data_IF_619385400332
#
_entry.id   IF_619385400332
#
_cell.length_a   1.000
_cell.length_b   1.000
_cell.length_c   1.000
_cell.angle_alpha   90.00
_cell.angle_beta   90.00
_cell.angle_gamma   90.00
#
_symmetry.space_group_name_H-M   'P 1'
#
loop_
_entity.id
_entity.type
_entity.pdbx_description
1 polymer ?
#
# COMPACT_ATOMS: atom_id res chain seq x y z
N UNK A 1 5.68 0.32 22.01
CA UNK A 1 4.89 1.01 22.58
C UNK A 1 5.15 1.57 24.17
N UNK A 2 4.41 2.84 24.30
CA UNK A 2 4.77 3.62 25.67
C UNK A 2 4.38 2.98 26.68
N UNK A 3 4.77 3.36 27.89
CA UNK A 3 3.91 2.98 29.07
C UNK A 3 2.72 3.55 29.31
N UNK A 4 2.54 4.95 28.73
CA UNK A 4 1.37 5.33 28.99
C UNK A 4 -0.01 4.53 27.94
N UNK A 5 0.57 4.30 26.84
CA UNK A 5 -0.63 3.35 26.09
C UNK A 5 -0.60 1.87 26.76
N UNK A 6 0.25 1.32 27.39
CA UNK A 6 0.21 0.01 28.18
C UNK A 6 -1.09 0.21 29.21
N UNK A 7 -0.61 1.44 29.69
CA UNK A 7 -1.80 1.86 31.08
C UNK A 7 -3.06 2.14 30.54
N UNK A 8 -3.24 2.61 29.38
CA UNK A 8 -4.48 2.91 28.89
C UNK A 8 -5.21 1.32 28.25
N UNK A 9 -4.71 0.49 27.94
CA UNK A 9 -4.96 -0.72 27.35
C UNK A 9 -5.74 -1.52 28.44
N UNK A 10 -4.45 -1.72 29.67
CA UNK A 10 -4.86 -1.93 31.02
C UNK A 10 -5.99 -1.59 31.19
N UNK A 11 -5.96 -0.18 31.52
CA UNK A 11 -7.18 0.41 33.02
C UNK A 11 -8.98 -0.31 31.62
N UNK A 12 -8.67 0.49 30.14
CA UNK A 12 -9.38 0.10 29.40
C UNK A 12 -10.58 -0.82 28.97
N UNK A 13 -9.60 -2.40 29.82
CA UNK A 13 -10.22 -3.89 29.75
C UNK A 13 -10.35 -3.92 30.64
N UNK A 14 -10.79 -2.88 31.77
CA UNK A 14 -10.67 -3.74 33.38
C UNK A 14 -9.89 -4.52 33.74
N UNK A 15 -8.56 -4.65 33.28
CA UNK A 15 -7.06 -5.36 33.66
C UNK A 15 -6.78 -6.67 32.65
N UNK A 16 -8.10 -6.72 31.89
CA UNK A 16 -7.90 -8.01 31.13
C UNK A 16 -6.67 -8.07 30.01
N UNK A 17 -6.63 -7.22 30.02
CA UNK A 17 -5.47 -6.83 28.30
C UNK A 17 -4.16 -6.23 29.87
N UNK A 18 -3.42 -7.42 29.68
CA UNK A 18 -2.31 -7.20 30.54
C UNK A 18 -1.54 -7.05 29.90
N UNK A 19 -0.38 -6.58 29.18
CA UNK A 19 0.55 -6.32 28.12
C UNK A 19 1.79 -6.54 28.48
N UNK A 20 3.47 -6.75 27.91
CA UNK A 20 4.82 -7.46 28.70
C UNK A 20 4.81 -5.97 28.93
N UNK A 21 5.66 -6.19 30.36
CA UNK A 21 6.77 -4.63 30.80
C UNK A 21 6.37 -4.33 32.33
N UNK A 22 7.02 -3.26 32.67
CA UNK A 22 6.35 -2.33 33.55
C UNK A 22 6.18 -1.43 33.57
N UNK A 23 4.58 -0.87 33.97
CA UNK A 23 4.06 0.44 33.77
C UNK A 23 3.22 0.51 34.61
N UNK A 24 2.04 1.70 35.25
CA UNK A 24 1.28 1.81 36.35
C UNK A 24 -0.17 1.33 36.18
N UNK A 25 -0.46 0.75 36.97
CA UNK A 25 -1.89 0.06 37.14
C UNK A 25 -2.77 0.43 37.12
N UNK A 26 -2.71 1.95 37.15
CA UNK A 26 -3.59 2.99 37.82
C UNK A 26 -4.43 3.34 36.93
N UNK A 27 -6.05 4.22 37.16
CA UNK A 27 -6.54 4.69 35.63
C UNK A 27 -5.53 6.25 35.55
N UNK A 28 -5.68 6.71 34.01
CA UNK A 28 -4.70 8.17 34.12
C UNK A 28 -6.35 8.96 34.23
N UNK A 29 -7.58 8.71 34.24
CA UNK A 29 -9.02 9.20 33.68
C UNK A 29 -9.72 8.83 34.88
N UNK A 30 -10.41 9.87 35.69
CA UNK A 30 -11.58 9.85 37.08
C UNK A 30 -12.32 8.36 36.22
N UNK A 31 -12.71 8.35 34.94
CA UNK A 31 -13.84 7.27 34.38
C UNK A 31 -12.98 6.54 33.22
N UNK A 32 -12.07 5.61 33.17
CA UNK A 32 -11.64 4.72 31.76
C UNK A 32 -12.66 4.75 30.83
N UNK A 33 -12.10 5.04 29.75
CA UNK A 33 -12.51 4.13 28.25
C UNK A 33 -12.78 2.89 28.29
N UNK A 34 -13.82 2.35 27.87
CA UNK A 34 -13.66 0.76 27.98
C UNK A 34 -13.93 -0.03 26.56
N UNK A 35 -12.60 -0.68 26.18
CA UNK A 35 -13.08 -1.45 25.42
C UNK A 35 -14.04 -2.15 24.98
N UNK A 36 -14.70 -2.29 23.95
CA UNK A 36 -16.36 -3.01 23.47
C UNK A 36 -15.83 -4.45 24.09
N UNK A 37 -16.84 -4.97 24.74
CA UNK A 37 -16.40 -6.53 25.72
C UNK A 37 -15.96 -7.29 24.09
N UNK A 38 -16.64 -6.61 22.84
CA UNK A 38 -16.82 -7.86 21.59
C UNK A 38 -14.92 -7.77 20.82
N UNK A 39 -14.43 -6.59 21.41
CA UNK A 39 -13.22 -6.54 20.89
C UNK A 39 -12.06 -7.37 21.72
N UNK A 40 -12.31 -7.53 23.20
CA UNK A 40 -11.92 -7.82 24.40
C UNK A 40 -10.96 -9.30 23.59
N UNK A 41 -11.55 -10.39 22.97
CA UNK A 41 -10.86 -11.68 22.95
C UNK A 41 -9.85 -11.40 21.80
N UNK A 42 -9.78 -10.15 20.90
CA UNK A 42 -8.55 -10.39 19.60
C UNK A 42 -7.65 -9.94 20.55
N UNK A 43 -6.85 -9.30 21.61
CA UNK A 43 -5.78 -8.94 22.50
C UNK A 43 -5.53 -10.11 22.84
N UNK A 44 -6.21 -11.21 23.80
CA UNK A 44 -6.03 -11.92 24.42
C UNK A 44 -5.95 -13.75 23.53
N UNK A 45 -6.30 -14.05 22.74
CA UNK A 45 -6.52 -14.97 22.32
C UNK A 45 -5.76 -15.02 20.34
N UNK A 46 -5.28 -14.46 20.84
CA UNK A 46 -3.99 -14.21 18.68
C UNK A 46 -3.57 -15.73 18.39
N UNK A 47 -4.30 -16.28 17.85
CA UNK A 47 -4.02 -17.67 16.72
C UNK A 47 -3.49 -16.66 15.54
N UNK A 48 -2.19 -16.63 15.55
CA UNK A 48 -1.37 -16.69 14.41
C UNK A 48 -0.63 -17.92 13.92
N UNK A 49 -0.47 -17.55 12.33
CA UNK A 49 -1.19 -16.70 11.43
C UNK A 49 -2.41 -16.61 11.20
N UNK A 50 -2.76 -15.03 11.15
CA UNK A 50 -4.42 -15.18 10.64
C UNK A 50 -4.72 -14.31 9.59
N UNK A 51 -5.68 -14.40 8.93
CA UNK A 51 -6.12 -13.28 7.77
C UNK A 51 -7.55 -12.62 8.48
N UNK A 52 -7.46 -11.29 8.54
CA UNK A 52 -8.47 -10.32 8.82
C UNK A 52 -9.05 -9.56 7.67
N UNK A 53 -10.29 -9.20 7.35
CA UNK A 53 -10.82 -8.97 6.31
C UNK A 53 -12.19 -7.64 6.52
N UNK A 54 -12.03 -6.93 6.37
CA UNK A 54 -12.95 -5.39 7.05
C UNK A 54 -13.00 -4.51 5.79
N UNK A 55 -14.68 -4.09 5.49
CA UNK A 55 -15.25 -3.57 4.39
C UNK A 55 -15.06 -1.98 5.32
N UNK A 56 -13.79 -0.74 4.66
CA UNK A 56 -14.34 0.61 5.38
C UNK A 56 -15.36 1.57 4.63
N UNK A 57 -15.62 0.93 3.73
CA UNK A 57 -16.86 1.60 2.96
C UNK A 57 -17.30 0.44 1.71
N UNK A 58 -19.07 0.60 2.04
CA UNK A 58 -20.16 0.24 1.35
C UNK A 58 -20.22 1.12 0.59
N UNK A 59 -19.88 0.90 -1.11
CA UNK A 59 -20.14 0.89 -2.54
C UNK A 59 -21.21 1.85 -2.75
N UNK A 60 -22.26 1.48 -2.11
CA UNK A 60 -23.82 2.22 -2.23
C UNK A 60 -23.99 3.38 -1.04
N UNK A 61 -22.69 3.38 -0.34
CA UNK A 61 -22.76 4.37 0.66
C UNK A 61 -22.00 5.65 0.39
N UNK A 62 -21.22 5.47 -0.64
CA UNK A 62 -20.02 6.01 -1.32
C UNK A 62 -20.60 7.48 -1.55
N UNK A 63 -20.34 9.36 -0.91
CA UNK A 63 -20.35 10.34 -1.71
C UNK A 63 -20.85 10.28 -2.58
N UNK A 64 -20.04 10.00 -3.64
CA UNK A 64 -20.49 9.46 -5.21
C UNK A 64 -20.16 8.12 -5.04
N UNK A 65 -21.53 7.34 -5.05
CA UNK A 65 -21.94 6.34 -5.36
C UNK A 65 -22.29 5.33 -7.23
N UNK A 66 -22.45 6.56 -7.78
CA UNK A 66 -22.48 6.16 -9.34
C UNK A 66 -21.98 7.07 -10.57
N UNK A 67 -21.53 7.18 -11.36
CA UNK A 67 -21.52 7.71 -12.64
C UNK A 67 -21.51 6.93 -13.89
N UNK A 68 -22.27 7.98 -14.79
CA UNK A 68 -22.64 7.27 -16.11
C UNK A 68 -21.69 8.22 -17.08
N UNK A 69 -21.43 7.04 -17.75
CA UNK A 69 -20.44 7.28 -18.98
C UNK A 69 -21.19 7.06 -20.22
N UNK A 70 -20.64 7.72 -21.14
CA UNK A 70 -21.56 7.90 -22.31
C UNK A 70 -20.80 6.54 -23.22
N UNK A 71 -19.70 5.65 -22.87
CA UNK A 71 -19.36 5.00 -23.81
C UNK A 71 -19.80 4.00 -23.18
N UNK A 72 -19.64 3.28 -22.10
CA UNK A 72 -19.92 2.02 -20.85
C UNK A 72 -21.28 1.90 -20.05
N UNK A 73 -21.61 3.31 -19.98
CA UNK A 73 -23.21 3.39 -19.59
C UNK A 73 -22.73 3.67 -17.95
N UNK A 74 -23.46 3.18 -16.74
CA UNK A 74 -23.47 3.48 -15.39
C UNK A 74 -22.70 2.65 -14.66
N UNK A 75 -21.71 2.69 -14.05
CA UNK A 75 -20.82 2.22 -13.19
C UNK A 75 -21.14 2.90 -11.55
N UNK A 76 -21.50 1.68 -10.83
CA UNK A 76 -21.61 1.86 -9.69
C UNK A 76 -20.27 1.36 -8.69
N UNK A 77 -19.74 2.49 -7.68
CA UNK A 77 -18.90 2.38 -6.81
C UNK A 77 -19.24 1.09 -5.78
N UNK A 78 -18.00 0.21 -5.83
CA UNK A 78 -17.63 -0.95 -5.17
C UNK A 78 -16.66 -0.79 -3.88
N UNK A 79 -17.58 -1.88 -3.22
CA UNK A 79 -16.96 -1.91 -1.85
C UNK A 79 -15.07 -1.88 -1.38
N UNK A 80 -14.89 -0.53 -0.21
CA UNK A 80 -13.45 -0.82 -0.19
C UNK A 80 -13.58 -1.91 0.88
N UNK A 81 -12.21 -2.58 0.63
CA UNK A 81 -11.94 -3.75 1.52
C UNK A 81 -10.97 -4.10 2.03
N UNK A 82 -10.30 -3.89 3.17
CA UNK A 82 -9.12 -3.92 3.58
C UNK A 82 -8.84 -5.85 3.94
N UNK A 83 -7.50 -5.68 3.74
CA UNK A 83 -7.02 -7.51 4.06
C UNK A 83 -6.22 -7.19 5.37
N UNK A 84 -5.93 -7.68 6.28
CA UNK A 84 -4.39 -8.11 7.10
C UNK A 84 -4.30 -9.18 7.02
N UNK A 85 -3.22 -9.86 6.82
CA UNK A 85 -2.62 -11.05 7.56
C UNK A 85 -1.52 -10.60 8.29
N UNK A 86 -1.75 -11.06 9.67
CA UNK A 86 -0.94 -11.53 10.68
C UNK A 86 -0.37 -11.96 11.22
N UNK A 87 1.07 -12.39 11.13
CA UNK A 87 1.97 -13.28 11.45
C UNK A 87 2.59 -13.27 12.83
N UNK A 88 3.36 -14.14 13.39
CA UNK A 88 3.81 -13.90 14.70
C UNK A 88 4.99 -12.56 14.79
N UNK A 89 6.05 -12.63 13.71
CA UNK A 89 7.09 -11.75 12.99
C UNK A 89 6.21 -10.00 12.35
N UNK A 90 5.11 -9.96 11.95
CA UNK A 90 4.65 -9.03 10.54
C UNK A 90 3.57 -8.72 10.56
N UNK A 91 2.83 -7.66 10.44
CA UNK A 91 1.17 -8.02 9.42
C UNK A 91 1.39 -7.28 8.37
N UNK A 92 1.03 -7.60 7.33
CA UNK A 92 0.97 -7.13 6.01
C UNK A 92 -0.70 -6.67 5.62
N UNK A 93 -0.94 -5.56 5.31
CA UNK A 93 -2.33 -4.82 5.05
C UNK A 93 -1.85 -4.32 3.74
N UNK A 94 -2.93 -4.44 2.95
CA UNK A 94 -3.66 -4.00 1.95
C UNK A 94 -5.09 -3.34 1.73
N UNK A 95 -5.19 -2.65 0.80
CA UNK A 95 -6.65 -1.91 0.68
C UNK A 95 -7.08 -2.53 -1.01
N UNK A 96 -8.37 -3.07 -1.13
CA UNK A 96 -8.61 -3.44 -2.80
C UNK A 96 -8.41 -2.69 -3.64
N UNK A 97 -9.11 -1.46 -3.04
CA UNK A 97 -8.67 0.15 -3.84
C UNK A 97 -8.62 1.20 -3.14
N UNK A 98 -7.71 2.47 -3.63
CA UNK A 98 -7.90 3.33 -2.92
C UNK A 98 -6.59 4.28 -3.55
N UNK A 99 -5.81 5.25 -3.02
CA UNK A 99 -4.59 6.43 -3.86
C UNK A 99 -4.02 6.91 -2.74
N UNK A 100 -2.75 7.36 -3.58
CA UNK A 100 -1.42 7.27 -2.82
C UNK A 100 -1.41 8.77 -1.78
N UNK A 101 -2.30 9.45 -1.20
CA UNK A 101 -2.68 10.33 -0.50
C UNK A 101 -1.76 9.84 0.93
N UNK A 102 -0.98 11.34 1.21
CA UNK A 102 0.05 10.73 2.64
C UNK A 102 -0.99 10.58 3.91
N UNK A 103 -2.15 10.83 4.07
CA UNK A 103 -2.86 10.20 4.89
C UNK A 103 -3.68 8.77 4.82
N UNK A 104 -3.66 8.40 3.81
CA UNK A 104 -3.87 7.29 3.08
C UNK A 104 -2.72 6.18 3.29
N UNK A 105 -2.74 5.09 3.72
CA UNK A 105 -1.67 3.74 3.74
C UNK A 105 -1.85 2.53 2.89
N UNK A 106 -2.25 2.63 1.59
CA UNK A 106 -2.83 1.36 0.46
C UNK A 106 -2.14 0.24 1.15
N UNK A 107 -1.33 0.14 1.31
CA UNK A 107 -0.40 -1.18 1.40
C UNK A 107 1.05 -0.57 2.33
N UNK A 108 0.29 -1.40 3.59
CA UNK A 108 1.89 -1.27 4.88
C UNK A 108 2.30 -2.76 5.24
N UNK A 109 3.34 -3.06 5.76
CA UNK A 109 3.81 -3.80 6.36
C UNK A 109 4.50 -3.19 8.23
N UNK A 110 4.18 -4.22 8.82
CA UNK A 110 4.69 -3.61 10.11
C UNK A 110 5.37 -4.65 10.62
N UNK A 111 6.62 -4.77 11.18
CA UNK A 111 7.34 -5.49 11.66
C UNK A 111 8.59 -5.65 12.86
N UNK A 112 9.60 -6.22 13.61
CA UNK A 112 9.88 -5.86 14.49
C UNK A 112 9.64 -6.43 15.78
N UNK A 113 9.98 -5.55 17.23
CA UNK A 113 9.30 -5.45 17.93
C UNK A 113 8.28 -4.63 18.89
N UNK A 114 8.14 -4.34 20.02
CA UNK A 114 7.47 -3.83 21.03
C UNK A 114 8.27 -2.23 21.29
N UNK A 115 9.79 -2.61 21.55
CA UNK A 115 10.73 -1.64 21.70
C UNK A 115 11.30 -1.00 20.59
N UNK A 116 11.48 -1.82 19.32
CA UNK A 116 12.07 -1.26 18.35
C UNK A 116 11.21 -1.95 17.06
N UNK A 117 10.20 -1.36 16.80
CA UNK A 117 8.76 -1.44 15.86
C UNK A 117 9.29 -0.85 14.67
N UNK A 118 9.04 -1.51 13.49
CA UNK A 118 9.54 -0.81 11.89
C UNK A 118 7.95 -0.90 11.29
N UNK A 119 8.40 -0.16 10.00
CA UNK A 119 6.99 -0.56 9.27
C UNK A 119 7.56 -0.36 7.79
N UNK A 120 6.82 -0.87 6.64
CA UNK A 120 7.71 -0.51 5.94
C UNK A 120 6.03 0.18 4.97
N UNK A 121 6.10 1.36 3.76
CA UNK A 121 5.13 1.88 3.37
C UNK A 121 5.65 2.10 1.80
N UNK A 122 4.46 1.74 0.51
CA UNK A 122 4.75 2.22 -0.07
C UNK A 122 3.59 3.65 -0.61
N UNK A 123 4.92 4.22 -1.17
CA UNK A 123 4.47 5.61 -2.06
C UNK A 123 4.72 5.88 -3.32
N UNK A 124 3.74 6.84 -3.86
CA UNK A 124 3.90 7.39 -5.09
C UNK A 124 4.34 8.53 -4.92
N UNK A 125 6.00 9.71 -5.40
CA UNK A 125 5.92 10.47 -5.08
C UNK A 125 5.87 11.42 -6.67
N UNK A 126 5.69 12.69 -6.38
CA UNK A 126 5.37 14.05 -7.38
C UNK A 126 6.66 15.17 -6.61
N UNK A 127 7.65 15.15 -7.23
CA UNK A 127 8.56 16.26 -6.34
C UNK A 127 8.89 15.95 -4.56
N UNK A 128 9.08 14.51 -4.68
CA UNK A 128 9.31 14.06 -3.13
C UNK A 128 7.84 14.38 -2.60
N UNK A 129 6.54 14.55 -2.85
CA UNK A 129 5.66 14.78 -2.16
C UNK A 129 4.65 13.84 -2.46
N UNK A 130 3.57 13.02 -1.31
CA UNK A 130 2.82 11.96 -1.92
C UNK A 130 1.89 12.63 -3.12
N UNK A 131 1.95 11.91 -4.10
CA UNK A 131 0.73 12.37 -5.16
C UNK A 131 -0.61 11.95 -4.85
N UNK A 132 -1.30 12.39 -4.78
CA UNK A 132 -2.49 11.97 -4.28
C UNK A 132 -3.53 11.47 -5.82
N UNK A 133 -3.14 11.82 -6.81
CA UNK A 133 -3.69 10.94 -8.20
C UNK A 133 -3.76 9.65 -8.42
N UNK A 134 -2.61 9.03 -7.81
CA UNK A 134 -2.30 8.02 -8.07
C UNK A 134 -3.13 6.72 -7.39
N UNK A 135 -4.25 6.06 -7.91
CA UNK A 135 -4.50 5.33 -7.47
C UNK A 135 -3.67 3.69 -7.60
N UNK A 136 -4.35 3.08 -6.70
CA UNK A 136 -3.28 1.64 -6.26
C UNK A 136 -4.86 0.41 -6.13
N UNK A 137 -4.97 -0.29 -6.83
CA UNK A 137 -5.64 -1.40 -6.89
C UNK A 137 -4.80 -2.77 -6.54
N UNK A 138 -5.70 -3.49 -5.40
CA UNK A 138 -4.96 -4.41 -4.75
C UNK A 138 -6.16 -5.75 -4.42
N UNK A 139 -4.90 -6.70 -5.06
CA UNK A 139 -5.23 -8.18 -4.49
C UNK A 139 -4.43 -8.60 -3.28
N UNK A 140 -4.77 -9.24 -2.32
CA UNK A 140 -3.81 -9.77 -1.00
C UNK A 140 -4.44 -11.52 -0.88
N UNK A 141 -3.34 -12.14 -0.62
CA UNK A 141 -3.76 -13.65 0.00
C UNK A 141 -2.04 -14.22 0.94
N UNK A 142 -2.77 -14.15 2.03
CA UNK A 142 -1.71 -14.33 2.80
C UNK A 142 -0.65 -13.25 3.00
N UNK A 143 0.55 -13.79 2.08
CA UNK A 143 1.97 -12.92 2.94
C UNK A 143 2.27 -12.23 1.77
N UNK A 144 1.26 -11.87 0.56
CA UNK A 144 1.80 -11.40 -0.67
C UNK A 144 0.31 -10.63 -1.55
N UNK A 145 0.66 -10.00 -1.92
CA UNK A 145 -0.12 -8.42 -2.48
C UNK A 145 0.43 -8.31 -4.10
N UNK A 146 -0.70 -8.15 -4.74
CA UNK A 146 -0.30 -7.87 -5.91
C UNK A 146 -1.28 -6.58 -6.17
N UNK A 147 -0.40 -5.45 -6.61
CA UNK A 147 -1.18 -4.23 -7.06
C UNK A 147 -0.87 -3.56 -8.51
N UNK A 148 -1.64 -2.67 -8.76
CA UNK A 148 -1.58 -2.39 -10.05
C UNK A 148 -2.33 -0.93 -9.43
N UNK A 149 -0.69 0.30 -10.12
CA UNK A 149 -1.17 1.62 -9.64
C UNK A 149 -1.08 2.58 -11.20
N UNK A 150 -1.64 3.58 -11.53
CA UNK A 150 -2.42 4.43 -12.52
C UNK A 150 -2.78 5.68 -12.03
N UNK A 151 -3.09 6.17 -13.11
CA UNK A 151 -3.43 7.88 -12.64
C UNK A 151 -4.62 8.47 -13.03
N UNK A 152 -5.61 9.19 -11.87
CA UNK A 152 -6.47 10.04 -12.26
C UNK A 152 -5.97 10.93 -13.07
N UNK A 153 -6.31 11.32 -14.16
CA UNK A 153 -6.38 12.63 -15.02
C UNK A 153 -6.89 13.86 -14.03
N UNK A 154 -8.07 13.31 -13.27
CA UNK A 154 -8.23 14.38 -12.88
C UNK A 154 -8.40 14.61 -11.17
N UNK A 155 -7.39 13.76 -10.40
CA UNK A 155 -7.18 13.24 -9.00
C UNK A 155 -6.45 14.96 -8.81
N UNK A 156 -6.14 14.64 -7.62
CA UNK A 156 -5.50 15.80 -6.81
C UNK A 156 -4.06 15.92 -6.95
N UNK A 157 -3.01 16.62 -6.90
CA UNK A 157 -1.71 16.93 -6.57
C UNK A 157 -1.43 16.39 -5.59
N UNK A 158 -1.57 16.86 -4.65
CA UNK A 158 -0.84 16.94 -3.24
C UNK A 158 -2.09 16.60 -2.16
N UNK A 159 -3.57 17.53 -2.22
CA UNK A 159 -4.70 16.96 -1.88
C UNK A 159 -6.05 16.46 -2.78
N UNK A 160 -6.88 15.79 -2.27
CA UNK A 160 -7.26 14.84 -3.37
C UNK A 160 -8.84 15.47 -4.06
N UNK A 161 -8.99 16.39 -3.34
CA UNK A 161 -10.05 17.35 -3.41
C UNK A 161 -9.71 18.61 -3.52
N UNK A 162 -8.24 19.58 -3.10
CA UNK A 162 -8.24 20.55 -3.50
C UNK A 162 -7.47 21.28 -4.32
N UNK A 163 -6.36 20.51 -5.09
CA UNK A 163 -5.18 21.07 -6.08
C UNK A 163 -5.87 19.95 -7.13
N UNK A 164 -6.90 19.88 -7.36
CA UNK A 164 -7.03 18.71 -8.94
C UNK A 164 -6.43 19.22 -9.60
N UNK A 165 -6.20 18.42 -10.95
CA UNK A 165 -5.29 18.69 -11.75
C UNK A 165 -5.46 18.97 -12.64
N UNK A 166 -5.62 19.63 -13.64
CA UNK A 166 -6.23 21.37 -14.35
C UNK A 166 -5.52 20.54 -16.04
N UNK A 167 -6.27 20.17 -17.43
CA UNK A 167 -5.79 19.91 -18.42
C UNK A 167 -5.57 18.65 -18.25
N UNK A 168 -5.60 17.74 -17.85
CA UNK A 168 -4.46 16.25 -17.32
C UNK A 168 -3.41 16.22 -17.11
N UNK A 169 -2.73 17.74 -16.84
CA UNK A 169 -1.13 17.61 -16.71
C UNK A 169 -0.69 18.54 -15.49
N UNK A 170 0.62 17.69 -15.14
CA UNK A 170 1.30 18.06 -14.29
C UNK A 170 2.70 18.63 -14.83
N UNK A 171 3.56 19.05 -14.31
CA UNK A 171 4.77 19.68 -14.69
C UNK A 171 5.17 19.10 -12.97
N UNK A 172 6.94 18.68 -13.36
CA UNK A 172 7.53 17.44 -12.21
C UNK A 172 8.58 17.81 -12.73
N UNK A 173 9.55 17.48 -11.71
CA UNK A 173 11.65 17.23 -11.85
C UNK A 173 11.04 16.26 -11.10
N UNK A 174 10.46 15.50 -10.43
CA UNK A 174 10.55 13.84 -9.94
C UNK A 174 9.62 13.60 -9.82
N UNK A 175 9.17 12.43 -10.71
CA UNK A 175 8.47 11.19 -9.99
C UNK A 175 9.13 9.62 -9.90
N UNK A 176 8.34 8.92 -9.11
CA UNK A 176 8.86 8.05 -8.26
C UNK A 176 7.95 7.24 -7.32
N UNK A 177 8.55 5.59 -7.15
CA UNK A 177 7.53 5.10 -6.35
C UNK A 177 8.48 4.67 -5.48
N UNK A 178 8.45 4.67 -4.15
CA UNK A 178 9.21 4.68 -2.95
C UNK A 178 8.27 3.62 -2.12
N UNK A 179 9.48 2.77 -1.66
CA UNK A 179 9.18 1.69 -0.71
C UNK A 179 10.15 2.26 0.80
N UNK A 180 9.34 2.63 1.49
CA UNK A 180 10.09 3.42 2.87
C UNK A 180 9.93 2.35 4.01
N UNK A 181 10.72 2.60 4.36
CA UNK A 181 11.15 1.78 5.64
C UNK A 181 11.67 2.50 6.95
N UNK A 182 10.61 2.81 8.36
CA UNK A 182 10.74 3.78 9.34
C UNK A 182 10.39 3.26 10.49
N UNK A 183 10.95 3.83 11.62
CA UNK A 183 10.58 3.16 13.03
C UNK A 183 12.19 2.77 13.50
N UNK A 184 12.80 1.96 13.95
CA UNK A 184 13.82 1.31 13.95
C UNK A 184 14.08 0.64 12.80
N UNK A 185 15.23 1.05 12.06
CA UNK A 185 15.71 1.10 10.48
C UNK A 185 17.05 0.49 10.86
N UNK A 186 17.86 0.13 11.89
CA UNK A 186 19.05 0.09 12.46
C UNK A 186 19.27 -0.94 11.72
N UNK A 187 18.35 -2.60 11.40
CA UNK A 187 18.84 -3.62 10.61
C UNK A 187 18.15 -3.98 9.54
N UNK A 188 17.84 -2.56 8.98
CA UNK A 188 16.62 -2.82 7.79
C UNK A 188 17.86 -2.71 6.31
N UNK A 189 17.92 -3.43 5.73
CA UNK A 189 18.59 -3.37 4.06
C UNK A 189 18.15 -3.73 2.65
N UNK A 190 18.14 -2.61 1.92
CA UNK A 190 17.82 -2.61 0.68
C UNK A 190 18.95 -3.41 -0.09
N UNK A 191 18.54 -4.04 -1.39
CA UNK A 191 19.41 -4.69 -2.06
C UNK A 191 18.48 -4.94 -3.06
N UNK A 192 19.30 -4.56 -4.71
CA UNK A 192 18.79 -4.44 -6.17
C UNK A 192 19.31 -5.98 -6.32
N UNK A 193 17.98 -6.82 -6.09
CA UNK A 193 18.39 -8.51 -6.89
C UNK A 193 18.49 -9.07 -8.37
N UNK A 194 17.62 -8.24 -9.06
CA UNK A 194 17.90 -8.52 -10.13
C UNK A 194 17.14 -7.13 -11.15
N UNK A 195 18.08 -6.12 -11.83
CA UNK A 195 17.38 -5.14 -12.41
C UNK A 195 16.76 -5.21 -13.71
N UNK A 196 17.07 -6.61 -14.12
CA UNK A 196 16.13 -6.90 -15.60
C UNK A 196 14.55 -7.25 -15.36
N UNK A 197 14.53 -7.68 -14.27
CA UNK A 197 12.81 -8.49 -14.02
C UNK A 197 12.79 -7.28 -12.67
N UNK A 198 12.95 -6.13 -12.57
CA UNK A 198 12.99 -4.75 -11.92
C UNK A 198 12.77 -5.54 -9.84
N UNK A 199 13.75 -6.17 -9.64
CA UNK A 199 13.61 -7.47 -8.37
C UNK A 199 14.39 -6.51 -7.44
N UNK A 200 14.09 -6.19 -6.36
CA UNK A 200 14.45 -5.79 -5.09
C UNK A 200 14.24 -6.31 -3.78
N UNK A 201 15.05 -6.56 -2.69
CA UNK A 201 14.82 -7.17 -1.51
C UNK A 201 14.92 -5.99 -0.31
N UNK A 202 14.19 -6.51 0.48
CA UNK A 202 14.07 -5.52 2.22
C UNK A 202 15.02 -6.68 2.97
N UNK A 203 15.72 -6.64 3.58
CA UNK A 203 15.97 -8.10 4.83
C UNK A 203 16.06 -6.88 5.99
N UNK A 204 15.26 -7.22 7.35
CA UNK A 204 15.47 -7.18 8.27
C UNK A 204 15.53 -7.83 9.66
N UNK A 205 16.45 -8.70 9.84
CA UNK A 205 16.89 -9.73 10.69
C UNK A 205 16.25 -11.04 9.96
N UNK A 206 14.79 -11.60 10.74
CA UNK A 206 14.46 -12.73 10.15
C UNK A 206 13.63 -12.61 9.34
N UNK A 207 12.96 -11.40 8.98
CA UNK A 207 12.05 -11.09 8.02
C UNK A 207 12.95 -10.69 7.06
N UNK A 208 12.31 -10.77 5.60
CA UNK A 208 12.61 -10.66 4.28
C UNK A 208 11.32 -10.05 3.55
N UNK A 209 11.02 -8.90 2.27
CA UNK A 209 10.37 -9.11 1.54
C UNK A 209 10.88 -8.91 0.21
N UNK A 210 10.35 -9.35 -0.74
CA UNK A 210 10.33 -9.54 -2.06
C UNK A 210 9.61 -8.42 -2.76
N UNK A 211 10.05 -7.39 -3.44
CA UNK A 211 9.25 -6.61 -4.47
C UNK A 211 10.03 -6.33 -5.66
N UNK A 212 8.53 -6.63 -6.64
CA UNK A 212 8.72 -6.70 -8.32
C UNK A 212 8.02 -5.77 -8.85
N UNK A 213 8.59 -5.08 -9.67
CA UNK A 213 7.75 -4.35 -10.73
C UNK A 213 8.05 -5.11 -12.05
N UNK A 214 6.41 -6.19 -12.24
CA UNK A 214 6.71 -7.19 -13.05
C UNK A 214 5.84 -6.15 -14.20
N UNK A 215 5.45 -5.32 -14.43
CA UNK A 215 4.88 -4.28 -15.44
C UNK A 215 5.18 -2.40 -15.51
N UNK A 216 6.18 -1.85 -16.14
CA UNK A 216 6.18 -0.87 -16.06
C UNK A 216 5.79 0.39 -17.27
N UNK A 217 5.16 0.55 -17.54
CA UNK A 217 4.97 1.83 -18.76
C UNK A 217 4.54 3.11 -18.51
N UNK A 218 5.29 3.98 -18.31
CA UNK A 218 5.16 5.56 -18.09
C UNK A 218 5.48 6.42 -19.56
N UNK A 219 4.66 5.88 -20.83
CA UNK A 219 4.74 6.38 -21.73
C UNK A 219 6.42 6.02 -22.70
N UNK A 220 6.92 4.91 -22.01
CA UNK A 220 8.01 4.83 -22.43
C UNK A 220 9.84 5.33 -22.12
N UNK A 221 9.13 6.12 -20.88
CA UNK A 221 10.07 6.20 -20.01
C UNK A 221 10.98 5.05 -19.49
N UNK A 222 12.28 5.58 -19.62
CA UNK A 222 12.97 3.94 -18.80
C UNK A 222 13.19 4.47 -17.25
N UNK A 223 13.00 3.76 -16.58
CA UNK A 223 12.73 4.36 -15.37
C UNK A 223 14.33 3.32 -14.63
N UNK A 224 14.47 3.35 -13.19
CA UNK A 224 15.94 2.62 -12.31
C UNK A 224 15.67 2.80 -11.16
N UNK A 225 16.32 1.54 -10.78
CA UNK A 225 15.94 1.53 -9.42
C UNK A 225 17.24 2.71 -8.19
N UNK A 226 17.25 3.19 -7.38
CA UNK A 226 18.00 3.99 -6.35
C UNK A 226 17.48 3.66 -5.08
N UNK A 227 18.85 3.00 -4.09
CA UNK A 227 18.27 2.95 -2.67
C UNK A 227 18.65 4.33 -2.24
N UNK A 228 18.15 4.63 -0.65
CA UNK A 228 18.43 5.90 -0.15
C UNK A 228 18.07 5.85 1.34
N UNK A 229 18.64 6.86 2.62
CA UNK A 229 17.99 6.88 3.25
C UNK A 229 18.78 8.24 4.01
N UNK A 230 17.94 8.38 5.26
CA UNK A 230 18.48 9.50 6.46
C UNK A 230 18.30 8.37 7.83
N UNK A 231 18.87 9.05 9.25
CA UNK A 231 19.01 8.73 10.34
C UNK A 231 17.96 7.34 10.53
N UNK A 232 16.64 8.10 10.42
CA UNK A 232 15.68 6.95 10.75
C UNK A 232 14.87 6.65 9.96
N UNK A 233 15.03 7.05 8.84
CA UNK A 233 14.64 6.06 7.50
C UNK A 233 15.40 5.53 6.49
N UNK A 234 15.07 4.18 5.56
CA UNK A 234 15.67 3.67 4.55
C UNK A 234 14.64 3.72 3.54
N UNK A 235 14.71 3.92 2.46
CA UNK A 235 14.61 3.19 1.30
C UNK A 235 15.12 2.85 -0.16
N UNK A 236 14.09 2.36 -0.54
CA UNK A 236 14.25 2.03 -2.21
C UNK A 236 13.35 2.43 -3.44
N UNK A 237 14.12 3.43 -4.39
CA UNK A 237 12.83 4.31 -5.05
C UNK A 237 13.29 3.84 -6.55
N UNK A 238 11.95 3.25 -7.21
CA UNK A 238 11.68 3.49 -8.65
C UNK A 238 11.29 4.35 -8.86
N UNK A 239 12.88 4.85 -9.64
CA UNK A 239 12.83 6.66 -10.15
C UNK A 239 11.67 6.43 -11.79
N UNK A 240 11.19 6.95 -11.50
CA UNK A 240 10.46 6.84 -12.92
C UNK A 240 10.85 8.04 -13.54
N UNK A 241 11.30 9.21 -13.31
CA UNK A 241 11.43 10.32 -13.73
C UNK A 241 12.65 11.43 -13.11
N UNK A 242 13.59 11.60 -13.25
CA UNK A 242 14.29 12.56 -12.40
C UNK A 242 15.16 13.66 -13.30
N UNK A 243 14.96 15.03 -13.06
CA UNK A 243 15.62 16.08 -14.02
C UNK A 243 15.05 17.38 -14.38
N UNK A 244 15.08 17.81 -15.50
CA UNK A 244 14.63 19.27 -15.49
C UNK A 244 13.37 19.27 -15.79
N UNK A 245 12.41 20.33 -15.05
CA UNK A 245 11.21 21.23 -15.31
C UNK A 245 10.42 19.96 -16.63
N UNK A 246 9.57 19.06 -16.35
CA UNK A 246 8.68 18.30 -17.80
C UNK A 246 7.28 18.44 -17.22
N UNK A 247 6.69 18.58 -18.50
CA UNK A 247 5.06 18.44 -18.74
C UNK A 247 4.54 17.16 -18.87
N UNK A 248 3.52 16.49 -17.80
CA UNK A 248 3.29 15.32 -18.28
C UNK A 248 1.71 15.77 -18.19
N UNK A 249 1.15 15.78 -19.74
CA UNK A 249 -0.13 15.57 -20.15
C UNK A 249 -0.80 14.16 -20.37
N UNK A 250 -1.58 13.85 -19.39
CA UNK A 250 -2.02 11.99 -19.10
C UNK A 250 -2.66 12.30 -19.89
N UNK A 251 -3.89 13.03 -21.08
CA UNK A 251 -4.82 12.30 -22.05
C UNK A 251 -3.97 12.14 -23.05
N UNK A 252 -2.43 12.63 -22.90
CA UNK A 252 -2.16 12.22 -24.84
C UNK A 252 -0.66 10.98 -23.85
N UNK A 253 -1.08 10.71 -22.67
CA UNK A 253 0.30 9.66 -22.17
C UNK A 253 -0.23 8.13 -22.77
N UNK A 254 -0.10 7.19 -23.71
CA UNK A 254 -0.22 6.05 -24.19
C UNK A 254 -0.38 4.83 -22.99
N UNK A 255 0.09 5.52 -21.79
CA UNK A 255 0.32 4.48 -20.68
C UNK A 255 0.97 5.81 -19.19
N UNK A 256 0.48 5.14 -18.32
CA UNK A 256 0.61 5.47 -17.11
C UNK A 256 0.59 4.93 -15.77
N UNK A 257 0.75 3.41 -15.73
CA UNK A 257 0.82 2.36 -15.21
C UNK A 257 1.81 1.42 -14.73
N UNK A 258 1.99 1.21 -13.36
CA UNK A 258 2.66 0.13 -12.84
C UNK A 258 2.06 -1.31 -12.46
N UNK A 259 3.01 -2.08 -12.41
CA UNK A 259 2.30 -3.48 -11.91
C UNK A 259 3.15 -3.38 -10.26
N UNK A 260 2.84 -4.13 -9.20
CA UNK A 260 3.68 -4.36 -7.86
C UNK A 260 3.35 -5.88 -7.61
N UNK A 261 3.90 -6.42 -7.76
CA UNK A 261 4.12 -7.54 -6.50
C UNK A 261 4.98 -7.69 -5.27
N UNK A 262 4.85 -7.78 -4.37
CA UNK A 262 5.37 -7.25 -2.62
C UNK A 262 4.71 -8.73 -1.94
N UNK A 263 5.95 -9.43 -1.51
CA UNK A 263 5.53 -10.69 -0.41
C UNK A 263 6.66 -10.83 0.28
N UNK A 264 5.81 -10.84 1.85
CA UNK A 264 6.47 -10.82 3.02
C UNK A 264 7.17 -12.40 2.98
N UNK A 265 8.15 -12.74 3.81
CA UNK A 265 9.25 -13.76 4.24
C UNK A 265 9.57 -13.93 5.88
N UNK A 266 9.86 -15.21 5.87
CA UNK A 266 10.32 -15.26 7.14
C UNK A 266 12.24 -16.06 6.66
N UNK A 267 13.34 -16.28 7.31
CA UNK A 267 14.38 -16.95 6.99
C UNK A 267 14.32 -18.15 6.99
N UNK A 268 13.47 -18.43 7.33
CA UNK A 268 13.15 -20.17 7.85
C UNK A 268 12.50 -20.69 6.47
N UNK A 269 11.58 -19.51 5.99
CA UNK A 269 10.85 -20.03 4.93
C UNK A 269 10.89 -18.76 3.37
N UNK A 270 12.08 -19.05 3.04
CA UNK A 270 12.48 -17.95 2.09
C UNK A 270 11.86 -17.89 0.71
N UNK A 271 11.22 -16.48 0.20
CA UNK A 271 10.55 -16.59 -0.79
C UNK A 271 11.66 -16.68 -1.96
N UNK A 272 10.88 -17.53 -2.97
CA UNK A 272 12.22 -17.40 -4.23
C UNK A 272 12.03 -16.00 -5.14
N UNK A 273 13.12 -15.85 -4.99
CA UNK A 273 13.37 -14.48 -5.82
C UNK A 273 12.75 -14.80 -7.34
N UNK A 274 13.43 -15.93 -7.89
CA UNK A 274 12.66 -16.28 -9.20
C UNK A 274 10.92 -16.59 -9.06
N UNK A 275 10.38 -16.06 -8.60
CA UNK A 275 8.74 -16.07 -8.73
C UNK A 275 8.48 -15.46 -10.05
N UNK A 276 7.58 -15.89 -11.06
CA UNK A 276 6.85 -15.58 -11.97
C UNK A 276 5.71 -14.92 -11.96
N UNK A 277 5.99 -13.63 -12.36
CA UNK A 277 4.36 -12.95 -12.39
C UNK A 277 3.82 -12.99 -13.75
N UNK A 278 2.58 -13.69 -13.87
CA UNK A 278 2.09 -13.16 -15.30
C UNK A 278 1.58 -12.24 -15.43
N UNK A 279 1.68 -11.20 -16.72
CA UNK A 279 1.23 -9.84 -17.20
C UNK A 279 0.71 -10.12 -18.22
N UNK A 280 -0.72 -9.97 -18.11
CA UNK A 280 -1.68 -9.54 -19.61
C UNK A 280 -1.85 -8.76 -19.99
N UNK A 281 -1.86 -8.12 -21.09
CA UNK A 281 -2.42 -6.90 -21.15
C UNK A 281 -2.91 -6.94 -22.52
N UNK A 282 -4.61 -5.87 -22.36
CA UNK A 282 -5.61 -5.56 -23.38
C UNK A 282 -5.31 -4.64 -23.56
N UNK A 283 -6.74 -3.68 -24.98
CA UNK A 283 -6.00 -2.23 -25.22
C UNK A 283 -6.33 -0.94 -24.23
N UNK A 284 -7.23 -1.62 -23.53
CA UNK A 284 -7.30 -0.87 -22.21
C UNK A 284 -6.51 -0.90 -20.74
N UNK A 285 -6.67 -2.34 -20.73
CA UNK A 285 -6.43 -2.68 -19.36
C UNK A 285 -4.91 -3.69 -18.96
N UNK A 286 -4.30 -3.80 -18.00
CA UNK A 286 -3.04 -4.51 -17.67
C UNK A 286 -3.60 -5.52 -16.40
N UNK A 287 -3.52 -6.71 -16.38
CA UNK A 287 -3.83 -7.75 -15.38
C UNK A 287 -2.69 -8.32 -15.30
N UNK A 288 -2.57 -8.22 -13.34
CA UNK A 288 -1.55 -9.34 -12.97
C UNK A 288 -1.79 -10.51 -12.42
N UNK A 289 -1.35 -11.47 -12.60
CA UNK A 289 -1.50 -13.00 -12.25
C UNK A 289 -0.67 -13.77 -11.09
N UNK A 290 -0.75 -14.19 -10.00
CA UNK A 290 0.46 -15.13 -9.18
C UNK A 290 -0.28 -15.77 -9.07
N UNK A 291 -0.66 -17.55 -8.77
CA UNK A 291 -1.18 -18.59 -8.27
C UNK A 291 -2.48 -18.09 -8.51
N UNK A 292 -3.41 -17.89 -7.67
CA UNK A 292 -4.58 -18.27 -7.60
C UNK A 292 -5.18 -16.24 -7.56
N UNK A 293 -4.39 -15.42 -7.22
CA UNK A 293 -4.82 -14.15 -7.21
C UNK A 293 -4.57 -13.48 -8.43
N UNK A 294 -5.65 -12.66 -8.61
CA UNK A 294 -5.60 -11.46 -10.47
C UNK A 294 -6.24 -10.45 -10.12
N UNK A 295 -5.60 -9.43 -10.13
CA UNK A 295 -5.70 -7.79 -10.74
C UNK A 295 -5.66 -7.34 -11.75
N UNK A 296 -7.32 -6.28 -11.75
CA UNK A 296 -7.32 -6.11 -13.45
C UNK A 296 -7.37 -4.46 -13.14
N UNK A 297 -6.48 -3.35 -13.70
CA UNK A 297 -6.75 -2.23 -14.11
C UNK A 297 -6.56 -1.34 -15.49
N UNK A 298 -6.60 -0.14 -15.44
CA UNK A 298 -6.64 0.69 -16.90
C UNK A 298 -5.49 0.92 -16.90
N UNK A 299 -4.67 0.99 -18.06
CA UNK A 299 -3.43 1.50 -18.31
C UNK A 299 -3.01 2.53 -18.01
N UNK A 300 -3.90 3.41 -18.70
CA UNK A 300 -4.04 4.89 -19.49
C UNK A 300 -4.92 5.39 -18.00
N UNK A 301 -4.55 7.04 -18.12
CA UNK A 301 -4.80 7.76 -17.44
C UNK A 301 -7.18 7.67 -17.33
N UNK A 302 -7.54 7.68 -16.65
CA UNK A 302 -9.12 7.55 -16.64
C UNK A 302 -9.62 8.73 -15.72
N UNK A 303 -10.67 9.16 -15.67
CA UNK A 303 -11.47 9.66 -14.26
C UNK A 303 -11.02 9.11 -13.50
N UNK A 304 -11.13 9.82 -11.97
CA UNK A 304 -11.24 9.52 -10.59
C UNK A 304 -12.38 8.25 -10.34
N UNK A 305 -12.93 8.19 -10.84
CA UNK A 305 -14.06 7.46 -10.37
C UNK A 305 -14.09 6.48 -10.57
N UNK A 306 -13.89 6.45 -12.25
CA UNK A 306 -13.77 5.45 -13.59
C UNK A 306 -12.55 4.45 -12.99
N UNK A 307 -11.69 4.95 -12.76
CA UNK A 307 -10.26 4.02 -12.20
C UNK A 307 -10.58 3.14 -10.88
N UNK A 308 -11.33 4.35 -9.51
CA UNK A 308 -11.53 3.58 -8.43
C UNK A 308 -12.35 2.17 -8.66
N UNK A 309 -13.41 2.52 -9.81
CA UNK A 309 -14.48 1.32 -10.31
C UNK A 309 -14.61 0.29 -11.19
N UNK A 310 -13.67 0.71 -11.94
CA UNK A 310 -13.46 -0.17 -13.51
C UNK A 310 -11.93 -1.21 -13.03
N UNK A 311 -12.06 -2.10 -11.84
CA UNK A 311 -10.87 -3.06 -11.86
C UNK A 311 -11.61 -4.38 -11.71
N UNK A 312 -10.66 -5.44 -11.12
CA UNK A 312 -11.40 -6.75 -11.24
C UNK A 312 -10.36 -7.27 -10.67
N UNK A 313 -10.42 -7.73 -9.22
CA UNK A 313 -9.73 -8.93 -8.34
C UNK A 313 -10.66 -10.01 -8.00
N UNK A 314 -9.56 -10.91 -8.74
CA UNK A 314 -10.14 -12.51 -8.00
C UNK A 314 -9.26 -13.13 -7.11
N UNK A 315 -9.55 -13.50 -6.05
CA UNK A 315 -9.81 -14.42 -4.75
C UNK A 315 -10.61 -15.41 -4.62
N UNK A 316 -10.00 -16.84 -4.64
CA UNK A 316 -10.62 -17.53 -3.68
C UNK A 316 -11.14 -17.68 -2.64
#
# INVERSE_FOLDING_TARGET
MTPGLKRLFYNASDGVIDLPGNFPKIPNVIAPHKIPEETIPVFINQVLPRLEIDTFTVGRLQPKSEVTYSDIGTIYAKDIVGKLYSHPLYALSSVNQGYMWNQCRPLIAHFGTQEKPTYLQVRFLHDLYDFSAVNITSVQDSTTVLSILNVAYNGGDKYPNIDKIKDSTILATDLRLRFEASGDVSNVTFSIIDEEQNTVCLKSGSIGCTIKLPYINWSGTKGYWNIGGEENKKWIDYVIYSGNKCNFNFAEMQESVLGLYLSMFTSDKPKLVNTTIQVDTDKEYVSLSYENMQVKALKKAGDEFRIKNDYEIKTR
#
